data_IF_035026203828
#
_entry.id   IF_035026203828
#
_cell.length_a   1.000
_cell.length_b   1.000
_cell.length_c   1.000
_cell.angle_alpha   90.00
_cell.angle_beta   90.00
_cell.angle_gamma   90.00
#
_symmetry.space_group_name_H-M   'P 1'
#
loop_
_entity.id
_entity.type
_entity.pdbx_description
1 polymer ?
#
# COMPACT_ATOMS: atom_id res chain seq x y z
N UNK A 1 33.47 41.48 -68.87
CA UNK A 1 34.45 40.56 -67.44
C UNK A 1 33.75 40.99 -66.58
N UNK A 2 32.89 40.39 -65.98
CA UNK A 2 31.99 40.74 -64.34
C UNK A 2 32.10 39.28 -63.44
N UNK A 3 32.66 39.10 -63.29
CA UNK A 3 33.23 37.85 -62.23
C UNK A 3 31.82 37.95 -61.07
N UNK A 4 30.68 37.22 -60.94
CA UNK A 4 29.92 37.09 -59.28
C UNK A 4 30.62 36.41 -57.95
N UNK A 5 30.87 37.33 -57.35
CA UNK A 5 31.22 36.63 -56.17
C UNK A 5 30.06 36.07 -54.91
N UNK A 6 29.88 34.99 -54.56
CA UNK A 6 28.85 34.20 -54.14
C UNK A 6 29.28 34.59 -52.69
N UNK A 7 28.59 35.38 -51.73
CA UNK A 7 28.52 35.24 -50.39
C UNK A 7 28.03 34.03 -49.74
N UNK A 8 29.22 33.37 -48.91
CA UNK A 8 28.89 32.56 -48.06
C UNK A 8 27.80 32.74 -46.69
N UNK A 9 26.43 32.08 -46.52
CA UNK A 9 25.96 31.84 -45.70
C UNK A 9 26.57 31.23 -44.34
N UNK A 10 27.04 32.34 -43.28
CA UNK A 10 27.35 31.95 -42.00
C UNK A 10 26.19 31.43 -41.12
N UNK A 11 26.36 30.03 -40.65
CA UNK A 11 25.89 29.43 -39.62
C UNK A 11 25.53 29.92 -38.60
N UNK A 12 24.53 30.34 -37.77
CA UNK A 12 24.93 30.69 -36.16
C UNK A 12 24.92 29.47 -35.15
N UNK A 13 26.31 29.22 -34.57
CA UNK A 13 26.74 28.10 -33.96
C UNK A 13 26.15 27.51 -32.89
N UNK A 14 25.97 26.26 -32.95
CA UNK A 14 25.78 25.14 -31.58
C UNK A 14 26.46 26.16 -30.92
N UNK A 15 25.68 26.68 -30.07
CA UNK A 15 25.94 27.00 -28.60
C UNK A 15 26.40 25.63 -27.28
N UNK A 16 27.97 25.77 -27.25
CA UNK A 16 28.22 24.45 -26.36
C UNK A 16 27.43 25.06 -24.97
N UNK A 17 26.52 24.21 -24.50
CA UNK A 17 26.03 24.13 -23.24
C UNK A 17 27.33 23.81 -22.10
N UNK A 18 27.60 24.86 -21.08
CA UNK A 18 28.38 25.35 -20.33
C UNK A 18 27.68 24.19 -19.29
N UNK A 19 27.83 22.72 -18.97
CA UNK A 19 27.41 22.72 -17.52
C UNK A 19 28.09 23.58 -16.45
N UNK A 20 27.38 23.80 -15.96
CA UNK A 20 27.72 24.86 -14.49
C UNK A 20 27.86 23.61 -13.38
N UNK A 21 29.13 23.84 -12.94
CA UNK A 21 29.23 23.24 -11.68
C UNK A 21 28.03 22.77 -10.55
N UNK A 22 27.91 21.77 -10.10
CA UNK A 22 26.89 21.82 -8.84
C UNK A 22 27.77 22.81 -7.76
N UNK A 23 26.78 23.47 -7.41
CA UNK A 23 26.48 24.06 -5.43
C UNK A 23 26.90 23.17 -5.04
N UNK A 24 27.65 23.58 -3.64
CA UNK A 24 28.06 22.83 -2.33
C UNK A 24 26.74 22.41 -1.60
N UNK A 25 25.89 22.59 -1.63
CA UNK A 25 24.33 22.64 -1.23
C UNK A 25 23.91 20.59 -2.11
N UNK A 26 23.84 21.14 -3.23
CA UNK A 26 23.93 20.31 -4.77
C UNK A 26 24.43 18.87 -4.30
N UNK A 27 25.68 19.01 -3.81
CA UNK A 27 27.24 18.13 -3.59
C UNK A 27 26.78 17.29 -2.45
N UNK A 28 26.71 18.34 -1.53
CA UNK A 28 25.70 17.41 -0.07
C UNK A 28 24.61 16.77 -0.22
N UNK A 29 23.63 17.11 -0.87
CA UNK A 29 22.78 16.56 -1.11
C UNK A 29 22.43 15.12 -1.69
N UNK A 30 23.65 15.24 -2.94
CA UNK A 30 23.64 13.95 -3.71
C UNK A 30 24.52 13.41 -2.64
N UNK A 31 25.55 13.22 -2.25
CA UNK A 31 26.43 12.76 -1.10
C UNK A 31 24.88 11.93 -0.10
N UNK A 32 24.74 12.66 0.94
CA UNK A 32 23.27 12.12 1.46
C UNK A 32 22.83 11.17 0.78
N UNK A 33 22.33 11.46 -0.12
CA UNK A 33 21.20 10.52 -0.96
C UNK A 33 22.02 9.14 -1.86
N UNK A 34 23.11 9.52 -2.48
CA UNK A 34 24.27 8.29 -2.61
C UNK A 34 24.30 7.23 -0.95
N UNK A 35 24.39 7.57 -0.16
CA UNK A 35 24.67 7.05 1.27
C UNK A 35 23.47 6.38 1.69
N UNK A 36 22.38 6.95 1.59
CA UNK A 36 21.03 6.94 1.95
C UNK A 36 20.60 5.07 1.23
N UNK A 37 21.27 5.51 -0.31
CA UNK A 37 20.57 4.32 -1.62
C UNK A 37 21.95 3.00 -0.97
N UNK A 38 22.71 3.10 -0.49
CA UNK A 38 23.61 1.73 -0.37
C UNK A 38 23.29 1.23 1.84
N UNK A 39 22.44 2.03 2.03
CA UNK A 39 21.56 1.91 3.63
C UNK A 39 20.24 1.94 3.31
N UNK A 40 19.75 1.30 2.17
CA UNK A 40 18.07 1.48 1.87
C UNK A 40 17.92 0.33 2.90
N UNK A 41 18.44 -0.54 3.53
CA UNK A 41 17.69 -1.84 4.15
C UNK A 41 17.54 -1.31 5.44
N UNK A 42 17.91 0.01 6.35
CA UNK A 42 17.86 0.32 7.71
C UNK A 42 16.20 0.25 7.92
N UNK A 43 15.90 0.38 8.94
CA UNK A 43 14.17 0.64 9.24
C UNK A 43 13.87 2.00 9.03
N UNK A 44 14.58 2.79 9.30
CA UNK A 44 14.27 4.14 8.93
C UNK A 44 13.87 4.53 7.14
N UNK A 45 14.36 3.22 6.71
CA UNK A 45 14.26 3.63 5.37
C UNK A 45 13.69 2.56 4.36
N UNK A 46 12.83 1.90 5.37
CA UNK A 46 12.12 0.44 4.69
C UNK A 46 11.08 0.37 5.40
N UNK A 47 9.59 0.56 4.31
CA UNK A 47 8.10 0.54 4.86
C UNK A 47 7.63 -1.03 4.54
N UNK A 48 7.18 -1.69 5.74
CA UNK A 48 6.07 -2.85 5.63
C UNK A 48 4.63 -2.72 6.16
N UNK A 49 4.69 -3.20 4.53
CA UNK A 49 2.77 -3.22 4.50
C UNK A 49 2.02 -4.56 5.00
N UNK A 50 1.63 -4.98 5.99
CA UNK A 50 0.43 -6.10 5.92
C UNK A 50 -0.55 -5.52 5.34
N UNK A 51 -1.44 -7.06 4.97
CA UNK A 51 -2.93 -6.86 5.14
C UNK A 51 -2.99 -7.76 6.22
N UNK A 52 -4.46 -7.30 6.60
CA UNK A 52 -5.19 -8.28 7.64
C UNK A 52 -5.54 -9.48 7.25
N UNK A 53 -6.94 -9.14 6.17
CA UNK A 53 -8.03 -10.52 5.66
C UNK A 53 -7.13 -11.73 5.18
N UNK A 54 -7.13 -12.51 6.23
CA UNK A 54 -6.46 -13.68 5.30
C UNK A 54 -5.10 -13.82 5.52
N UNK A 55 -4.55 -13.11 6.01
CA UNK A 55 -2.86 -12.60 5.88
C UNK A 55 -2.75 -12.88 7.19
N UNK A 56 -2.78 -11.86 7.92
CA UNK A 56 -2.95 -12.01 9.61
C UNK A 56 -3.87 -12.86 10.57
N UNK A 57 -5.15 -12.49 10.31
CA UNK A 57 -6.59 -12.86 10.82
C UNK A 57 -6.74 -13.94 9.82
N UNK A 58 -7.72 -15.29 10.08
CA UNK A 58 -8.23 -15.86 9.45
C UNK A 58 -9.52 -15.93 8.94
N UNK A 59 -9.79 -14.88 8.16
CA UNK A 59 -10.95 -14.29 8.05
C UNK A 59 -11.90 -15.52 7.11
N UNK A 60 -11.57 -16.21 6.51
CA UNK A 60 -11.84 -16.95 5.73
C UNK A 60 -12.52 -18.18 6.38
N UNK A 61 -11.70 -18.25 7.21
CA UNK A 61 -11.54 -19.87 8.44
C UNK A 61 -12.54 -19.49 9.14
N UNK A 62 -12.67 -18.31 9.32
CA UNK A 62 -14.11 -18.06 10.65
C UNK A 62 -15.16 -18.15 9.71
N UNK A 63 -15.55 -17.36 8.30
CA UNK A 63 -16.64 -17.32 7.92
C UNK A 63 -17.23 -18.77 7.68
N UNK A 64 -16.32 -19.43 7.30
CA UNK A 64 -16.15 -21.06 7.00
C UNK A 64 -16.92 -21.60 8.22
N UNK A 65 -16.48 -21.58 9.17
CA UNK A 65 -17.16 -21.82 10.72
C UNK A 65 -18.25 -20.92 11.31
N UNK A 66 -19.14 -20.12 10.81
CA UNK A 66 -19.82 -18.94 10.85
C UNK A 66 -21.13 -19.39 11.47
N UNK A 67 -21.36 -21.15 11.98
CA UNK A 67 -22.36 -21.91 12.56
C UNK A 67 -22.28 -21.70 14.02
N UNK A 68 -20.74 -21.80 14.14
CA UNK A 68 -19.96 -21.61 15.41
C UNK A 68 -19.32 -20.44 16.21
N UNK A 69 -18.67 -19.95 15.27
CA UNK A 69 -18.07 -18.09 15.17
C UNK A 69 -18.84 -17.57 14.55
N UNK A 70 -18.79 -16.19 15.62
CA UNK A 70 -19.60 -15.35 15.13
C UNK A 70 -18.43 -14.07 15.23
N UNK A 71 -18.21 -12.78 13.93
CA UNK A 71 -17.91 -11.64 14.32
C UNK A 71 -17.97 -10.66 15.49
N UNK A 72 -18.95 -11.20 16.05
CA UNK A 72 -20.11 -10.18 17.28
C UNK A 72 -19.79 -10.56 18.57
N UNK A 73 -19.08 -11.79 18.61
CA UNK A 73 -18.15 -12.51 19.93
C UNK A 73 -17.06 -13.39 20.42
N UNK A 74 -16.33 -13.50 21.33
CA UNK A 74 -15.58 -14.05 21.14
C UNK A 74 -15.76 -15.58 20.84
N UNK A 75 -14.73 -15.98 20.35
CA UNK A 75 -14.87 -17.53 20.06
C UNK A 75 -14.96 -18.44 21.13
N UNK A 76 -15.71 -19.42 20.93
CA UNK A 76 -16.06 -20.45 21.60
C UNK A 76 -15.18 -20.98 22.73
N UNK A 77 -14.90 -21.27 23.98
CA UNK A 77 -14.03 -22.08 24.71
C UNK A 77 -14.03 -23.18 23.90
N UNK A 78 -13.63 -23.89 23.30
CA UNK A 78 -13.77 -25.32 22.85
C UNK A 78 -12.41 -25.56 21.98
N UNK A 79 -11.69 -26.25 22.20
CA UNK A 79 -10.73 -26.95 22.22
C UNK A 79 -9.90 -26.75 20.63
N UNK A 80 -11.16 -27.22 20.04
CA UNK A 80 -10.73 -27.19 18.49
C UNK A 80 -10.38 -25.83 17.53
N UNK A 81 -11.36 -24.86 18.60
CA UNK A 81 -11.12 -23.40 18.00
C UNK A 81 -10.31 -22.47 18.83
N UNK A 82 -10.12 -22.90 19.45
CA UNK A 82 -9.37 -22.21 20.91
C UNK A 82 -7.59 -22.43 20.29
N UNK A 83 -6.96 -23.74 19.75
CA UNK A 83 -5.98 -24.29 20.36
C UNK A 83 -5.18 -23.43 18.57
N UNK A 84 -6.13 -23.74 17.69
CA UNK A 84 -5.29 -22.85 15.64
C UNK A 84 -5.45 -21.46 16.20
N UNK A 85 -6.58 -20.63 16.83
CA UNK A 85 -6.44 -19.41 17.14
C UNK A 85 -5.45 -18.82 17.67
N UNK A 86 -4.79 -19.90 19.17
CA UNK A 86 -3.76 -19.72 20.11
C UNK A 86 -2.03 -19.31 18.96
N UNK A 87 -1.95 -20.79 18.10
CA UNK A 87 -0.96 -20.76 17.03
C UNK A 87 -0.49 -19.72 16.26
N UNK A 88 -1.86 -19.57 15.62
CA UNK A 88 -1.82 -18.06 14.78
C UNK A 88 -1.49 -16.96 15.53
N UNK A 89 -1.69 -16.34 16.64
CA UNK A 89 -1.61 -15.01 17.37
C UNK A 89 -0.34 -15.45 17.98
N UNK A 90 0.24 -16.83 17.99
CA UNK A 90 1.84 -16.84 18.61
C UNK A 90 2.79 -16.27 17.50
N UNK A 91 2.75 -16.70 16.05
CA UNK A 91 3.50 -16.44 15.11
C UNK A 91 3.17 -15.26 14.72
N UNK A 92 2.04 -14.71 14.39
CA UNK A 92 2.04 -13.20 13.97
C UNK A 92 2.42 -12.23 15.07
N UNK A 93 2.69 -12.40 16.41
CA UNK A 93 3.11 -11.86 17.51
C UNK A 93 4.85 -11.73 17.16
N UNK A 94 5.17 -13.07 16.51
CA UNK A 94 6.99 -12.87 16.80
C UNK A 94 7.23 -12.34 15.18
N UNK A 95 5.81 -12.37 14.30
CA UNK A 95 6.88 -12.03 12.91
C UNK A 95 6.45 -10.49 13.10
N UNK A 96 5.07 -9.73 13.63
CA UNK A 96 5.27 -8.55 13.56
C UNK A 96 6.59 -7.90 14.75
N UNK A 97 6.64 -8.45 15.49
CA UNK A 97 7.91 -8.28 16.75
C UNK A 97 9.05 -7.88 15.48
N UNK A 98 9.23 -8.57 14.76
CA UNK A 98 10.38 -8.79 13.65
C UNK A 98 10.49 -7.73 12.80
N UNK A 99 8.93 -7.15 12.15
CA UNK A 99 9.30 -6.28 10.76
C UNK A 99 8.90 -5.05 11.79
N UNK A 100 8.80 -4.90 12.92
CA UNK A 100 9.11 -3.88 13.81
C UNK A 100 10.25 -3.53 14.13
N UNK A 101 11.40 -3.92 13.91
CA UNK A 101 12.83 -4.35 14.00
C UNK A 101 13.24 -3.69 12.74
N UNK A 102 13.07 -4.21 11.96
CA UNK A 102 13.42 -4.10 10.53
C UNK A 102 12.90 -2.79 9.45
N UNK A 103 12.09 -2.22 9.76
CA UNK A 103 11.15 -1.19 8.99
C UNK A 103 10.23 -0.33 10.08
N UNK A 104 9.54 0.53 9.30
CA UNK A 104 8.12 0.99 9.56
C UNK A 104 7.14 -0.05 8.93
N UNK A 105 6.32 -0.42 10.27
CA UNK A 105 5.37 -1.48 10.31
C UNK A 105 4.00 -1.05 9.77
N UNK A 106 3.14 -1.36 8.78
CA UNK A 106 1.35 -0.19 8.83
C UNK A 106 0.38 -1.38 8.17
N UNK A 107 -0.37 -1.60 8.49
CA UNK A 107 -1.46 -2.46 8.62
C UNK A 107 -2.88 -2.03 7.63
N UNK A 108 -3.03 -2.15 5.93
CA UNK A 108 -4.06 -1.94 5.60
C UNK A 108 -4.96 -2.96 5.30
N UNK A 109 -5.84 -3.09 5.34
CA UNK A 109 -7.26 -3.87 5.31
C UNK A 109 -8.43 -3.38 4.04
N UNK A 110 -8.89 -4.03 3.23
CA UNK A 110 -10.07 -3.50 2.55
C UNK A 110 -11.47 -3.64 3.49
N UNK A 111 -11.54 -4.09 4.60
CA UNK A 111 -12.41 -4.16 5.49
C UNK A 111 -13.24 -3.01 6.18
N UNK A 112 -14.31 -2.85 6.78
CA UNK A 112 -15.08 -1.58 7.20
C UNK A 112 -14.59 -1.63 8.85
N UNK A 113 -13.99 0.00 9.16
CA UNK A 113 -14.10 -0.01 10.76
C UNK A 113 -14.87 -0.62 11.53
N UNK A 114 -14.71 -0.91 12.55
CA UNK A 114 -12.82 -1.45 13.04
C UNK A 114 -12.93 -3.17 13.13
N UNK A 115 -12.90 -3.15 11.83
CA UNK A 115 -12.76 -4.65 11.97
C UNK A 115 -11.89 -5.30 12.56
N UNK A 116 -10.21 -5.09 12.20
CA UNK A 116 -8.93 -5.10 12.86
C UNK A 116 -9.13 -5.10 13.89
N UNK A 117 -9.67 -4.09 15.21
CA UNK A 117 -9.96 -4.07 16.58
C UNK A 117 -10.53 -5.25 17.17
N UNK A 118 -12.10 -5.46 16.42
CA UNK A 118 -12.77 -6.55 16.68
C UNK A 118 -12.60 -7.46 16.81
N UNK A 119 -11.59 -8.06 15.52
CA UNK A 119 -11.43 -9.59 14.98
C UNK A 119 -9.82 -9.92 16.48
N UNK A 120 -9.16 -8.87 16.38
CA UNK A 120 -8.59 -8.76 17.61
C UNK A 120 -9.40 -9.25 19.14
N UNK A 121 -9.83 -8.66 19.52
CA UNK A 121 -11.11 -9.21 20.63
C UNK A 121 -11.14 -9.84 20.69
N UNK A 122 -12.19 -10.56 19.29
CA UNK A 122 -12.91 -12.07 19.35
C UNK A 122 -12.21 -13.04 19.14
N UNK A 123 -11.36 -13.13 18.40
CA UNK A 123 -10.40 -14.34 17.81
C UNK A 123 -8.56 -14.00 18.08
N UNK A 124 -8.08 -13.01 18.43
CA UNK A 124 -6.48 -12.77 18.90
C UNK A 124 -6.64 -11.93 19.75
N UNK A 125 -6.79 -12.11 20.68
CA UNK A 125 -6.70 -11.49 22.03
C UNK A 125 -5.29 -11.15 22.39
N UNK A 126 -3.91 -11.85 22.18
CA UNK A 126 -3.13 -11.56 22.75
C UNK A 126 -2.55 -10.96 21.83
N UNK A 127 -3.21 -10.69 20.36
CA UNK A 127 -2.39 -9.77 19.77
C UNK A 127 -2.52 -8.38 19.82
N UNK A 128 -3.71 -7.86 20.79
CA UNK A 128 -4.87 -6.77 21.06
C UNK A 128 -3.90 -4.93 20.89
N UNK A 129 -2.88 -5.63 22.36
CA UNK A 129 -1.85 -4.71 23.04
C UNK A 129 -0.75 -4.32 21.72
N UNK A 130 -0.46 -5.06 21.15
CA UNK A 130 0.68 -4.74 20.03
C UNK A 130 0.27 -4.32 18.54
N UNK A 131 -1.21 -4.66 18.27
CA UNK A 131 -1.65 -4.02 17.11
C UNK A 131 -2.19 -3.06 17.05
N UNK A 132 -2.27 -2.78 18.50
CA UNK A 132 -3.15 -1.22 18.36
C UNK A 132 -2.11 -0.28 18.68
N UNK A 133 -0.86 -0.41 18.57
CA UNK A 133 0.48 0.28 18.31
C UNK A 133 0.86 0.63 16.94
N UNK A 134 0.67 -0.46 16.21
CA UNK A 134 0.85 -0.11 14.61
C UNK A 134 -0.41 0.53 13.80
N UNK A 135 0.16 1.85 12.84
CA UNK A 135 -0.68 2.29 12.04
C UNK A 135 -1.76 1.24 11.34
N UNK A 136 -2.87 1.33 11.55
CA UNK A 136 -4.28 0.93 10.91
C UNK A 136 -5.25 1.81 9.70
N UNK A 137 -4.96 1.02 8.71
CA UNK A 137 -5.87 1.80 8.02
C UNK A 137 -6.91 1.13 6.86
N UNK A 138 -8.40 1.32 7.18
CA UNK A 138 -9.32 1.04 6.46
C UNK A 138 -9.30 2.06 5.14
N UNK A 139 -8.91 0.73 3.91
CA UNK A 139 -8.22 1.17 2.71
C UNK A 139 -10.05 1.99 1.49
N UNK A 140 -10.81 1.38 2.19
CA UNK A 140 -12.19 1.61 1.89
C UNK A 140 -12.50 3.36 2.24
N UNK A 141 -12.33 3.56 3.61
CA UNK A 141 -12.91 4.93 4.19
C UNK A 141 -11.82 5.69 4.06
N UNK A 142 -10.55 5.84 3.32
CA UNK A 142 -9.48 6.71 3.06
C UNK A 142 -9.72 6.82 1.43
N UNK A 143 -10.45 6.00 0.52
CA UNK A 143 -11.06 6.30 -0.40
C UNK A 143 -12.25 7.18 -0.86
N UNK A 144 -13.37 6.58 -0.12
CA UNK A 144 -14.40 7.71 -0.11
C UNK A 144 -14.07 8.54 0.60
N UNK A 145 -13.13 9.24 1.99
CA UNK A 145 -13.06 10.88 2.00
C UNK A 145 -12.54 11.34 0.92
N UNK A 146 -11.45 10.67 0.04
CA UNK A 146 -10.92 11.76 -1.15
C UNK A 146 -12.21 11.72 -2.74
N UNK A 147 -12.90 10.86 -2.62
CA UNK A 147 -14.46 11.38 -3.55
C UNK A 147 -14.77 12.41 -3.13
N UNK A 148 -15.16 12.49 -1.55
CA UNK A 148 -15.87 13.22 -1.19
C UNK A 148 -15.20 15.33 -0.95
N UNK A 149 -14.15 14.66 -1.14
CA UNK A 149 -13.22 16.16 -0.69
C UNK A 149 -12.86 16.72 -2.28
N UNK A 150 -12.75 15.95 -3.31
CA UNK A 150 -12.63 16.45 -4.62
C UNK A 150 -14.26 16.80 -5.22
N UNK A 151 -15.18 16.03 -4.74
CA UNK A 151 -16.25 16.83 -5.09
C UNK A 151 -16.57 17.86 -4.63
N UNK A 152 -16.56 18.35 -3.18
CA UNK A 152 -16.55 19.83 -2.75
C UNK A 152 -15.60 20.43 -2.80
N UNK A 153 -14.58 20.55 -3.76
CA UNK A 153 -13.46 21.37 -4.49
C UNK A 153 -14.01 22.32 -5.28
N UNK A 154 -14.17 23.49 -4.97
CA UNK A 154 -15.21 24.49 -6.09
C UNK A 154 -14.04 24.30 -8.00
N UNK A 155 -15.19 23.97 -8.64
CA UNK A 155 -14.44 23.74 -9.99
C UNK A 155 -13.72 24.80 -10.27
N UNK A 156 -12.54 25.69 -10.59
CA UNK A 156 -11.88 26.55 -10.99
C UNK A 156 -12.22 26.37 -12.70
N UNK A 157 -13.95 27.07 -12.89
CA UNK A 157 -13.96 27.34 -14.06
C UNK A 157 -15.87 27.49 -14.33
N UNK A 158 -16.14 27.79 -13.25
CA UNK A 158 -17.79 27.31 -13.29
C UNK A 158 -17.93 29.31 -14.00
N UNK A 159 -18.40 29.22 -15.19
CA UNK A 159 -18.77 31.19 -15.02
C UNK A 159 -19.78 31.81 -14.12
N UNK A 160 -20.24 32.36 -14.05
CA UNK A 160 -21.12 33.08 -13.29
C UNK A 160 -22.83 32.93 -13.85
N UNK A 161 -22.62 32.59 -15.11
CA UNK A 161 -23.68 32.59 -15.79
C UNK A 161 -24.36 30.68 -15.39
N UNK A 162 -23.43 29.91 -14.72
CA UNK A 162 -24.26 28.68 -14.83
C UNK A 162 -25.22 28.78 -13.16
N UNK A 163 -25.47 29.81 -12.55
CA UNK A 163 -26.54 29.77 -11.67
C UNK A 163 -28.00 29.94 -12.23
N UNK A 164 -28.23 30.88 -13.50
CA UNK A 164 -29.29 30.46 -13.50
C UNK A 164 -30.13 29.36 -13.53
N UNK A 165 -31.01 29.07 -12.85
CA UNK A 165 -32.20 28.25 -12.54
C UNK A 165 -33.15 28.15 -13.62
N UNK A 166 -33.06 27.39 -14.33
CA UNK A 166 -34.51 27.70 -16.07
C UNK A 166 -35.60 26.60 -15.43
N UNK A 167 -36.70 27.48 -15.36
CA UNK A 167 -37.96 27.24 -14.71
C UNK A 167 -38.51 25.77 -15.23
N UNK A 168 -38.85 25.05 -14.39
CA UNK A 168 -39.28 23.72 -14.56
C UNK A 168 -38.47 22.84 -13.69
N UNK A 169 -37.59 22.73 -12.92
CA UNK A 169 -36.46 21.75 -12.40
C UNK A 169 -36.63 21.37 -10.93
N UNK A 170 -37.63 21.69 -10.12
CA UNK A 170 -37.77 21.69 -9.13
C UNK A 170 -39.48 20.65 -9.12
N UNK A 171 -39.37 19.80 -7.88
CA UNK A 171 -40.58 18.47 -7.74
C UNK A 171 -41.43 19.75 -7.12
N UNK A 172 -42.47 19.37 -7.30
CA UNK A 172 -44.10 20.39 -6.35
C UNK A 172 -43.74 20.47 -5.03
N UNK A 173 -42.50 19.62 -4.04
CA UNK A 173 -42.45 19.69 -3.03
C UNK A 173 -40.97 20.27 -3.05
N UNK A 174 -40.22 21.08 -3.91
CA UNK A 174 -39.29 22.48 -3.69
C UNK A 174 -37.75 21.24 -3.89
N UNK A 175 -37.67 20.21 -4.05
CA UNK A 175 -36.78 19.63 -4.04
C UNK A 175 -36.20 19.46 -5.56
N UNK A 176 -34.81 20.11 -5.66
CA UNK A 176 -33.70 20.53 -6.89
C UNK A 176 -33.83 19.26 -7.72
N UNK A 177 -34.07 18.71 -9.02
CA UNK A 177 -34.27 17.21 -10.02
C UNK A 177 -32.71 17.25 -10.31
N UNK A 178 -31.50 18.01 -10.00
CA UNK A 178 -29.95 17.93 -10.33
C UNK A 178 -29.85 17.80 -9.38
N UNK A 179 -29.72 17.86 -8.16
CA UNK A 179 -29.20 17.67 -6.66
C UNK A 179 -29.05 15.88 -6.74
N UNK A 180 -30.49 15.17 -7.06
CA UNK A 180 -30.85 14.06 -6.91
C UNK A 180 -30.26 13.09 -8.07
N UNK A 181 -30.09 13.52 -9.06
CA UNK A 181 -28.96 13.15 -10.22
C UNK A 181 -27.73 12.93 -10.23
N UNK A 182 -27.38 14.00 -9.55
CA UNK A 182 -25.89 14.23 -9.07
C UNK A 182 -25.23 13.40 -8.04
N UNK A 183 -26.56 13.33 -6.97
CA UNK A 183 -26.20 11.68 -5.69
C UNK A 183 -26.39 10.68 -6.78
N UNK A 184 -27.47 10.33 -7.57
CA UNK A 184 -27.48 8.96 -7.79
C UNK A 184 -26.47 8.83 -8.98
N UNK A 185 -25.60 9.84 -9.73
CA UNK A 185 -24.59 9.89 -10.33
C UNK A 185 -23.15 9.49 -9.60
N UNK A 186 -23.40 9.83 -8.54
CA UNK A 186 -22.10 9.92 -7.43
C UNK A 186 -22.12 8.60 -7.03
N UNK A 187 -23.45 8.21 -6.70
CA UNK A 187 -23.81 6.94 -5.99
C UNK A 187 -23.45 5.56 -6.91
N UNK A 188 -23.77 5.75 -7.84
CA UNK A 188 -23.39 5.08 -9.21
C UNK A 188 -22.07 4.73 -9.80
N UNK A 189 -21.27 6.40 -9.64
CA UNK A 189 -19.72 6.04 -9.62
C UNK A 189 -19.26 5.46 -8.46
N UNK A 190 -19.39 5.55 -7.64
CA UNK A 190 -19.30 4.80 -6.22
C UNK A 190 -19.31 3.23 -6.59
N UNK A 191 -19.87 2.59 -7.24
CA UNK A 191 -20.96 0.96 -7.59
C UNK A 191 -19.58 0.37 -8.18
N UNK A 192 -18.27 1.12 -8.94
CA UNK A 192 -17.29 0.54 -9.93
C UNK A 192 -15.75 1.05 -10.07
N UNK A 193 -16.15 1.29 -8.28
CA UNK A 193 -14.20 1.66 -7.53
C UNK A 193 -13.31 0.15 -7.31
N UNK A 194 -12.84 -0.45 -7.69
CA UNK A 194 -12.23 -1.42 -7.46
C UNK A 194 -11.76 -1.68 -5.94
N UNK A 195 -12.07 -2.68 -5.17
CA UNK A 195 -11.14 -3.31 -3.92
C UNK A 195 -9.95 -2.80 -4.21
N UNK A 196 -8.79 -2.95 -5.45
CA UNK A 196 -7.33 -2.66 -6.07
C UNK A 196 -7.41 -1.46 -5.49
N UNK A 197 -7.96 -0.41 -6.11
CA UNK A 197 -8.05 1.33 -6.10
C UNK A 197 -7.75 1.43 -4.47
N UNK A 198 -9.13 0.92 -3.86
CA UNK A 198 -8.63 1.64 -2.60
C UNK A 198 -7.80 1.26 -1.94
N UNK A 199 -6.88 0.30 -1.97
CA UNK A 199 -5.42 -0.40 -1.33
C UNK A 199 -4.42 0.68 -2.67
N UNK A 200 -4.47 0.58 -3.61
CA UNK A 200 -3.68 1.94 -4.23
C UNK A 200 -3.80 3.24 -3.72
N UNK A 201 -4.65 3.85 -3.06
CA UNK A 201 -4.94 4.85 -2.64
C UNK A 201 -4.54 4.80 -1.47
N UNK A 202 -4.81 3.71 -0.32
CA UNK A 202 -4.21 3.90 1.06
C UNK A 202 -2.36 3.71 1.03
N UNK A 203 -2.14 2.84 0.03
CA UNK A 203 -0.58 2.73 -0.32
C UNK A 203 0.13 3.83 -0.82
N UNK A 204 -0.16 4.51 -1.43
CA UNK A 204 0.06 6.02 -1.88
C UNK A 204 0.32 6.76 -1.00
N UNK A 205 -0.98 7.12 -0.26
CA UNK A 205 -0.52 7.78 1.20
C UNK A 205 0.19 7.95 2.10
N UNK A 206 0.36 6.24 2.62
CA UNK A 206 0.90 6.06 3.36
C UNK A 206 2.86 5.84 3.72
N UNK A 207 3.34 5.30 2.07
CA UNK A 207 4.46 5.63 1.24
C UNK A 207 4.69 6.87 1.12
N UNK A 208 3.86 7.56 0.90
CA UNK A 208 4.37 8.69 0.41
C UNK A 208 4.67 9.79 1.72
N UNK A 209 3.88 9.68 2.74
CA UNK A 209 4.36 10.54 4.33
C UNK A 209 5.05 9.54 5.04
N UNK A 210 5.21 8.28 5.12
CA UNK A 210 6.98 7.36 5.64
C UNK A 210 7.95 7.95 4.47
N UNK A 211 8.11 8.27 3.05
CA UNK A 211 9.21 9.50 2.56
C UNK A 211 9.12 10.75 2.50
N UNK A 212 7.81 11.38 3.41
CA UNK A 212 7.72 12.64 3.31
C UNK A 212 8.72 13.44 4.33
N UNK A 213 9.49 12.73 5.53
CA UNK A 213 10.32 13.23 6.54
C UNK A 213 11.24 14.51 5.97
N UNK A 214 11.85 14.16 4.63
CA UNK A 214 13.11 15.24 4.43
C UNK A 214 12.67 15.31 3.07
N UNK A 215 13.00 16.87 2.42
CA UNK A 215 12.53 17.26 1.11
C UNK A 215 13.39 16.99 -0.05
N UNK A 216 13.22 16.00 -1.00
CA UNK A 216 13.73 15.82 -1.86
C UNK A 216 13.98 13.88 -1.38
N UNK A 217 13.57 13.55 0.07
CA UNK A 217 14.41 12.27 0.33
C UNK A 217 13.22 10.83 -1.17
N UNK A 218 14.42 10.08 -1.50
CA UNK A 218 14.29 9.43 -2.18
C UNK A 218 13.73 8.03 -2.18
N UNK A 219 12.23 7.37 -2.29
CA UNK A 219 11.49 6.03 -2.06
C UNK A 219 12.72 5.07 -2.11
N UNK A 220 13.32 4.31 -0.94
CA UNK A 220 14.31 3.02 -1.24
C UNK A 220 13.96 1.82 -0.81
N UNK A 221 12.90 1.28 -0.32
CA UNK A 221 12.45 -0.05 0.46
C UNK A 221 11.04 -0.67 1.00
N UNK A 222 10.50 -0.71 -0.10
CA UNK A 222 9.07 -0.86 0.03
C UNK A 222 8.48 -2.70 0.21
N UNK A 223 7.89 -3.31 0.95
CA UNK A 223 7.65 -4.60 1.27
C UNK A 223 6.20 -4.48 1.34
N UNK A 224 5.32 -5.50 0.41
CA UNK A 224 4.08 -5.61 0.53
C UNK A 224 3.69 -7.10 0.51
N UNK A 225 2.57 -7.81 1.96
CA UNK A 225 2.58 -8.80 2.18
C UNK A 225 1.03 -9.40 2.57
N UNK A 226 0.82 -9.53 1.85
CA UNK A 226 -1.01 -10.37 1.42
C UNK A 226 -1.44 -11.54 0.63
N UNK A 227 -2.37 -11.94 1.27
CA UNK A 227 -3.45 -12.69 0.70
C UNK A 227 -3.90 -12.59 -1.02
N UNK A 228 -4.21 -11.21 -1.27
CA UNK A 228 -4.49 -10.97 -2.39
C UNK A 228 -3.59 -10.40 -3.43
N UNK A 229 -4.09 -10.22 -5.23
CA UNK A 229 -3.03 -9.95 -5.92
C UNK A 229 -3.29 -8.31 -5.80
N UNK A 230 -4.32 -7.81 -4.74
CA UNK A 230 -4.54 -6.48 -4.85
C UNK A 230 -3.41 -5.69 -4.36
N UNK A 231 -2.77 -6.34 -2.79
CA UNK A 231 -2.00 -5.78 -2.13
C UNK A 231 -0.51 -5.56 -3.13
N UNK A 232 0.07 -6.85 -3.83
CA UNK A 232 1.15 -6.95 -4.83
C UNK A 232 1.13 -5.92 -6.06
N UNK A 233 -0.35 -5.86 -6.39
CA UNK A 233 -0.61 -4.58 -7.37
C UNK A 233 -0.64 -3.29 -7.06
N UNK A 234 -1.14 -3.32 -6.03
CA UNK A 234 -1.14 -1.87 -5.01
C UNK A 234 0.47 -1.40 -5.37
N UNK A 235 1.09 -2.11 -4.52
CA UNK A 235 2.67 -1.33 -4.47
C UNK A 235 3.18 -0.73 -5.62
N UNK A 236 3.38 -1.92 -6.56
CA UNK A 236 3.85 -1.66 -7.88
C UNK A 236 3.24 -0.20 -8.18
N UNK A 237 2.18 -0.25 -8.78
CA UNK A 237 1.34 1.20 -9.23
C UNK A 237 1.77 2.28 -8.81
N UNK A 238 1.93 2.08 -7.42
CA UNK A 238 1.99 3.24 -6.18
C UNK A 238 3.54 3.61 -6.83
N UNK A 239 4.75 2.69 -6.55
CA UNK A 239 5.98 3.01 -6.62
C UNK A 239 6.69 3.26 -8.08
N UNK A 240 5.63 2.83 -9.00
CA UNK A 240 6.03 3.55 -10.31
C UNK A 240 5.60 5.08 -10.87
N UNK A 241 4.82 5.69 -9.76
CA UNK A 241 4.44 6.93 -9.65
C UNK A 241 5.33 7.68 -8.74
N UNK A 242 6.28 7.23 -8.38
CA UNK A 242 7.17 7.74 -7.19
C UNK A 242 7.78 8.87 -7.74
N UNK A 243 8.42 10.16 -7.08
CA UNK A 243 8.75 11.09 -7.37
C UNK A 243 10.13 11.53 -8.20
N UNK A 244 10.94 9.95 -7.80
CA UNK A 244 12.28 10.18 -8.04
C UNK A 244 12.29 8.57 -8.94
N UNK A 245 11.86 8.56 -9.94
CA UNK A 245 12.12 7.64 -10.91
C UNK A 245 13.23 7.35 -11.02
N UNK A 246 14.60 8.12 -10.91
CA UNK A 246 16.05 7.74 -11.54
C UNK A 246 16.81 7.35 -10.86
N UNK A 247 16.01 7.11 -9.22
CA UNK A 247 16.75 6.58 -8.10
C UNK A 247 15.84 5.26 -7.84
N UNK A 248 16.74 4.12 -7.45
CA UNK A 248 16.04 3.08 -7.37
C UNK A 248 15.57 2.77 -6.13
N UNK A 249 13.77 2.43 -6.05
CA UNK A 249 13.02 1.94 -4.88
C UNK A 249 13.02 0.36 -4.88
N UNK A 250 13.32 -0.52 -4.09
CA UNK A 250 12.82 -1.76 -3.98
C UNK A 250 12.13 -2.18 -3.35
N UNK A 251 11.22 -2.75 -4.45
CA UNK A 251 9.75 -3.23 -4.66
C UNK A 251 9.58 -4.69 -3.98
N UNK A 252 9.10 -5.06 -3.15
CA UNK A 252 9.14 -6.39 -2.47
C UNK A 252 7.38 -7.01 -2.51
N UNK A 253 7.29 -7.91 -3.25
CA UNK A 253 6.01 -8.24 -2.62
C UNK A 253 6.06 -9.76 -2.66
N UNK A 254 5.32 -10.58 -1.13
CA UNK A 254 4.77 -11.62 -0.69
C UNK A 254 3.61 -12.08 -1.15
N UNK A 255 2.81 -12.66 -1.98
CA UNK A 255 1.44 -13.14 -2.24
C UNK A 255 1.44 -14.35 -1.40
N UNK A 256 0.43 -14.52 -0.55
CA UNK A 256 0.14 -15.92 0.90
C UNK A 256 -1.04 -16.38 -0.37
N UNK A 257 -1.34 -17.64 0.01
CA UNK A 257 -3.08 -17.98 -0.35
C UNK A 257 -4.10 -17.43 0.10
N UNK A 258 -4.84 -17.66 -1.07
CA UNK A 258 -5.95 -17.05 -0.91
C UNK A 258 -6.87 -18.44 -0.33
N UNK A 259 -7.62 -17.47 0.54
CA UNK A 259 -9.17 -18.15 1.76
C UNK A 259 -8.20 -19.76 2.48
N UNK A 260 -6.94 -19.20 3.04
CA UNK A 260 -6.49 -20.64 3.59
C UNK A 260 -7.33 -21.23 4.87
N UNK A 261 -6.66 -22.49 5.12
CA UNK A 261 -7.52 -22.95 6.31
C UNK A 261 -6.17 -22.12 7.83
N UNK A 262 -6.93 -22.42 8.88
CA UNK A 262 -6.01 -21.77 10.14
C UNK A 262 -4.93 -22.24 9.77
N UNK A 263 -4.77 -23.44 9.81
CA UNK A 263 -3.64 -24.56 9.97
C UNK A 263 -2.60 -23.79 9.02
N UNK A 264 -2.77 -23.75 7.51
CA UNK A 264 -2.12 -23.31 6.51
C UNK A 264 -1.97 -21.70 6.85
N UNK A 265 -2.43 -21.19 7.48
CA UNK A 265 -2.63 -19.57 7.75
C UNK A 265 -1.49 -19.17 8.43
N UNK A 266 -1.27 -20.57 9.81
CA UNK A 266 -0.37 -20.29 10.84
C UNK A 266 1.14 -20.71 10.22
N UNK A 267 1.29 -21.53 9.21
CA UNK A 267 2.65 -22.08 8.54
C UNK A 267 3.09 -21.08 7.40
N UNK A 268 1.90 -20.43 6.82
CA UNK A 268 2.32 -18.78 5.72
C UNK A 268 2.81 -18.24 6.45
N UNK A 269 2.69 -17.59 8.00
CA UNK A 269 2.83 -16.69 8.63
C UNK A 269 4.95 -17.16 9.19
N UNK A 270 4.99 -17.89 9.59
CA UNK A 270 5.93 -18.51 9.64
C UNK A 270 7.21 -18.74 8.42
N UNK A 271 6.68 -18.94 7.39
CA UNK A 271 7.27 -18.84 6.40
C UNK A 271 7.54 -17.07 6.11
N UNK A 272 6.49 -16.38 5.72
CA UNK A 272 7.16 -14.67 6.28
C UNK A 272 8.09 -14.63 7.45
N UNK A 273 7.80 -14.84 8.53
CA UNK A 273 8.91 -14.66 9.42
C UNK A 273 10.24 -15.27 9.03
N UNK A 274 10.51 -16.27 8.68
CA UNK A 274 11.53 -17.07 7.97
C UNK A 274 12.05 -15.67 7.18
N UNK A 275 11.47 -15.21 6.00
CA UNK A 275 11.83 -14.62 4.89
C UNK A 275 12.12 -13.33 5.26
N UNK A 276 11.36 -12.58 5.97
CA UNK A 276 11.21 -11.30 5.98
C UNK A 276 12.34 -10.29 6.51
N UNK A 277 13.42 -10.95 6.88
CA UNK A 277 14.78 -10.26 7.25
C UNK A 277 15.51 -10.26 5.87
N UNK A 278 15.50 -11.37 5.30
CA UNK A 278 16.08 -11.55 3.93
C UNK A 278 15.55 -10.44 2.91
N UNK A 279 14.50 -10.72 2.52
CA UNK A 279 13.62 -9.69 1.82
C UNK A 279 13.75 -8.14 2.55
N UNK A 280 14.05 -7.55 3.68
CA UNK A 280 14.64 -6.52 4.10
C UNK A 280 15.50 -6.10 3.15
N UNK A 281 16.83 -7.39 3.41
CA UNK A 281 18.14 -7.13 2.86
C UNK A 281 18.89 -7.36 1.26
N UNK A 282 17.40 -7.33 0.58
CA UNK A 282 18.04 -8.01 -0.61
C UNK A 282 17.80 -6.70 -1.63
N UNK A 283 19.32 -6.70 -2.45
CA UNK A 283 19.34 -5.64 -3.34
C UNK A 283 18.78 -5.27 -4.52
N UNK A 284 16.99 -5.43 -4.51
CA UNK A 284 16.46 -5.53 -5.99
C UNK A 284 15.10 -5.86 -5.33
N UNK A 285 14.34 -5.68 -7.01
CA UNK A 285 12.52 -6.14 -6.27
C UNK A 285 12.80 -7.67 -6.44
N UNK A 286 11.67 -8.40 -5.66
CA UNK A 286 11.44 -9.46 -5.60
C UNK A 286 9.37 -9.54 -5.80
N UNK A 287 9.36 -10.29 -6.34
CA UNK A 287 7.49 -10.62 -6.44
C UNK A 287 7.63 -12.10 -6.09
N UNK A 288 7.20 -12.73 -4.89
CA UNK A 288 7.05 -14.12 -4.61
C UNK A 288 5.48 -14.04 -4.24
N UNK A 289 5.69 -14.96 -4.94
CA UNK A 289 3.98 -16.14 -4.57
C UNK A 289 4.21 -17.67 -3.94
N UNK A 290 3.80 -17.77 -2.95
CA UNK A 290 4.30 -19.07 -2.18
C UNK A 290 3.38 -20.14 -2.93
N UNK A 291 3.57 -21.22 -2.67
CA UNK A 291 2.81 -22.43 -2.91
C UNK A 291 2.94 -23.94 -2.31
N UNK A 292 2.40 -24.56 -2.35
CA UNK A 292 1.94 -25.63 -0.95
C UNK A 292 3.30 -26.54 -0.70
N UNK A 293 4.69 -26.56 -1.44
CA UNK A 293 5.99 -27.06 -1.00
C UNK A 293 6.35 -25.96 -0.22
N UNK A 294 5.92 -24.70 0.28
CA UNK A 294 6.47 -23.83 0.73
C UNK A 294 6.19 -24.36 2.29
N UNK A 295 5.06 -24.92 2.14
CA UNK A 295 4.03 -24.90 3.50
C UNK A 295 4.89 -25.94 4.31
N UNK A 296 5.85 -27.05 3.27
CA UNK A 296 5.71 -28.52 3.95
C UNK A 296 7.42 -28.49 4.09
N UNK A 297 8.10 -27.09 4.08
CA UNK A 297 9.42 -26.96 4.49
C UNK A 297 9.67 -27.17 6.30
N UNK A 298 9.83 -28.30 6.22
CA UNK A 298 10.83 -28.36 7.99
C UNK A 298 11.69 -27.76 7.78
N UNK A 299 12.48 -26.79 8.05
CA UNK A 299 13.55 -26.24 8.34
C UNK A 299 13.29 -24.51 7.46
N UNK A 300 14.24 -23.74 7.81
CA UNK A 300 14.32 -22.24 7.04
C UNK A 300 14.56 -22.66 5.73
N UNK A 301 13.42 -21.37 5.59
CA UNK A 301 13.34 -21.58 4.09
C UNK A 301 15.03 -20.74 2.85
N UNK A 302 15.63 -20.12 4.14
CA UNK A 302 16.84 -19.73 3.86
C UNK A 302 18.39 -20.77 3.13
N UNK A 303 17.47 -21.99 3.19
CA UNK A 303 18.53 -23.13 2.73
C UNK A 303 18.78 -22.74 0.47
N UNK A 304 17.37 -22.50 0.56
CA UNK A 304 16.84 -22.33 -0.68
C UNK A 304 16.99 -20.87 -1.70
N UNK A 305 17.11 -20.03 -0.83
CA UNK A 305 17.39 -18.78 -1.29
C UNK A 305 18.91 -17.93 -1.72
N UNK A 306 19.76 -19.66 -1.57
CA UNK A 306 21.29 -19.40 -1.67
C UNK A 306 21.41 -20.24 -2.97
N UNK A 307 20.89 -20.72 -4.06
CA UNK A 307 20.82 -21.49 -5.01
C UNK A 307 20.52 -20.33 -6.18
#
# INVERSE_FOLDING_TARGET
MAMVSRRAIQNPGKGVAVKQKPSIRKTIESMISTGSQAEYFRPEQTIIIFDWDDTLCPSSWIRANKKVLSFFKPAPNVEKYQKPLRELQAAVEVLLKMAMKLGTVVIVTNAMDPWVETSCRNFLPSLLPLVSTLPVIYARSIFEQQGVDIARSPSRGSSPLSRLAMPGMYAANGQNRLGNINAKIAAQRVEETSPQKWKEVAFAQEIKDFYSRYQHQSWKNVISVGDSVFERDAVRRVVLQRPTPQKKCRTKTLKLFDDPEIEELVAQVKVVYDVINVMVQYDGDLDIEIDEEDLKLDGPLMDKLRD
#
